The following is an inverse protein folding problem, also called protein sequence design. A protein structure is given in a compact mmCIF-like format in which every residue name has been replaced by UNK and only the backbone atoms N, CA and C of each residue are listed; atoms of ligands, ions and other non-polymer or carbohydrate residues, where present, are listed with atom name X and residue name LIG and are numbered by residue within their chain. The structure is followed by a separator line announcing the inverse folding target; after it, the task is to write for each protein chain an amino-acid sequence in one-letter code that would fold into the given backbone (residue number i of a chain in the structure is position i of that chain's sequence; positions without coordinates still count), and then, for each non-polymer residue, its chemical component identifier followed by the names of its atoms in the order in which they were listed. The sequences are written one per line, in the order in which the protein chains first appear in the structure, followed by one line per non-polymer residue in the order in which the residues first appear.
data_IF_407347415124
#
_entry.id   IF_407347415124
#
_cell.length_a   1.000
_cell.length_b   1.000
_cell.length_c   1.000
_cell.angle_alpha   90.00
_cell.angle_beta   90.00
_cell.angle_gamma   90.00
#
_symmetry.space_group_name_H-M   'P 1'
#
loop_
_entity.id
_entity.type
_entity.pdbx_description
1 polymer ?
#
# COMPACT_ATOMS: atom_id res chain seq x y z
N UNK A 1 -6.10 9.64 -17.05
CA UNK A 1 -5.46 8.76 -15.97
C UNK A 1 -6.43 7.45 -15.97
N UNK A 2 -6.00 6.26 -15.70
CA UNK A 2 -5.98 5.25 -16.31
C UNK A 2 -7.17 4.47 -15.07
N UNK A 3 -7.91 3.69 -15.13
CA UNK A 3 -9.24 3.26 -14.28
C UNK A 3 -8.66 2.46 -12.92
N UNK A 4 -8.08 1.84 -13.96
CA UNK A 4 -6.66 0.81 -12.69
C UNK A 4 -5.97 1.88 -11.27
N UNK A 5 -5.68 2.70 -11.67
CA UNK A 5 -4.82 4.11 -11.41
C UNK A 5 -5.78 3.78 -9.88
N UNK A 6 -7.15 4.40 -10.29
CA UNK A 6 -8.31 4.71 -9.10
C UNK A 6 -8.69 3.70 -8.58
N UNK A 7 -9.02 2.46 -9.13
CA UNK A 7 -8.91 1.56 -8.37
C UNK A 7 -8.07 1.32 -6.80
N UNK A 8 -6.96 1.12 -6.98
CA UNK A 8 -5.99 1.17 -6.22
C UNK A 8 -5.97 2.21 -5.15
N UNK A 9 -6.37 3.45 -6.02
CA UNK A 9 -6.22 4.69 -4.87
C UNK A 9 -7.74 4.27 -3.99
N UNK A 10 -8.48 3.86 -4.41
CA UNK A 10 -9.99 4.04 -3.70
C UNK A 10 -9.58 2.89 -3.05
N UNK A 11 -9.00 1.80 -3.27
CA UNK A 11 -8.27 0.64 -2.07
C UNK A 11 -8.14 0.71 -1.10
N UNK A 12 -6.82 1.69 -1.00
CA UNK A 12 -5.85 1.83 -0.54
C UNK A 12 -6.20 3.00 0.64
N UNK A 13 -7.37 3.93 0.43
CA UNK A 13 -8.10 4.61 1.38
C UNK A 13 -9.03 4.03 2.25
N UNK A 14 -9.53 3.23 1.15
CA UNK A 14 -10.78 2.47 2.15
C UNK A 14 -9.79 1.32 3.49
N UNK A 15 -8.86 0.94 2.97
CA UNK A 15 -7.93 0.07 4.23
C UNK A 15 -7.80 1.11 4.83
N UNK A 16 -7.33 2.26 4.16
CA UNK A 16 -6.42 2.84 5.49
C UNK A 16 -7.80 3.54 6.33
N UNK A 17 -8.68 3.97 5.75
CA UNK A 17 -9.61 4.63 6.86
C UNK A 17 -10.30 3.42 7.56
N UNK A 18 -10.55 1.94 7.14
CA UNK A 18 -10.53 0.70 8.03
C UNK A 18 -9.63 0.42 8.98
N UNK A 19 -8.52 0.47 8.34
CA UNK A 19 -7.46 0.33 9.65
C UNK A 19 -6.93 0.98 10.84
N UNK A 20 -7.13 2.49 10.38
CA UNK A 20 -6.94 3.76 10.64
C UNK A 20 -7.57 3.67 12.26
N UNK A 21 -8.57 3.27 12.10
CA UNK A 21 -9.43 3.15 13.37
C UNK A 21 -9.09 2.09 15.01
N UNK A 22 -7.90 1.27 14.22
CA UNK A 22 -7.19 0.00 14.70
C UNK A 22 -6.43 0.46 15.26
N UNK A 23 -5.38 0.95 14.63
CA UNK A 23 -3.82 1.64 14.76
C UNK A 23 -3.93 2.62 15.59
N UNK A 24 -4.37 3.12 16.32
CA UNK A 24 -4.57 4.36 17.29
C UNK A 24 -3.50 4.77 18.05
N UNK A 25 -3.08 3.57 18.44
CA UNK A 25 -2.17 3.57 19.49
C UNK A 25 -0.79 4.30 19.34
N UNK A 26 0.08 5.10 20.05
CA UNK A 26 1.46 5.25 19.58
C UNK A 26 2.19 4.34 19.83
N UNK A 27 3.42 4.48 18.68
CA UNK A 27 4.23 3.06 18.68
C UNK A 27 4.70 2.32 17.52
N UNK A 28 5.99 1.90 17.37
CA UNK A 28 6.82 1.88 15.86
C UNK A 28 5.88 0.58 15.49
N UNK A 29 5.46 -0.58 16.47
CA UNK A 29 5.07 -1.81 15.97
C UNK A 29 3.59 -1.33 15.40
N UNK A 30 2.89 -0.52 15.86
CA UNK A 30 1.73 -0.26 15.39
C UNK A 30 1.45 0.26 14.09
N UNK A 31 2.85 1.31 14.45
CA UNK A 31 2.61 1.85 12.72
C UNK A 31 3.54 0.32 11.51
N UNK A 32 4.29 -0.24 12.13
CA UNK A 32 4.80 -1.40 11.11
C UNK A 32 3.19 -2.21 10.57
N UNK A 33 2.50 -2.74 11.75
CA UNK A 33 1.14 -3.68 11.83
C UNK A 33 0.24 -2.72 10.54
N UNK A 34 -0.14 -1.16 10.85
CA UNK A 34 -0.80 -0.55 9.84
C UNK A 34 0.02 -0.80 8.56
N UNK A 35 0.85 -0.66 8.22
CA UNK A 35 1.43 -0.49 7.17
C UNK A 35 1.33 -1.49 6.46
N UNK A 36 1.56 -3.01 7.50
CA UNK A 36 1.04 -4.17 6.93
C UNK A 36 -0.32 -4.35 6.68
N UNK A 37 -0.94 -4.41 7.14
CA UNK A 37 -2.42 -3.99 6.86
C UNK A 37 -3.33 -3.65 6.12
N UNK A 38 -2.94 -2.03 5.16
CA UNK A 38 -2.76 -1.59 3.92
C UNK A 38 -2.35 -1.70 2.91
N UNK A 39 -0.69 -2.29 2.86
CA UNK A 39 -0.01 -3.04 1.64
C UNK A 39 -0.07 -4.30 1.25
N UNK A 40 -0.14 -4.74 2.45
CA UNK A 40 -0.37 -6.43 1.88
C UNK A 40 -1.56 -6.95 0.89
N UNK A 41 -2.93 -6.13 1.39
CA UNK A 41 -3.92 -6.88 0.80
C UNK A 41 -3.81 -5.87 -0.85
N UNK A 42 -3.14 -4.86 -0.94
CA UNK A 42 -2.92 -4.28 -1.94
C UNK A 42 -2.00 -5.22 -2.85
N UNK A 43 -0.97 -5.51 -2.15
CA UNK A 43 0.09 -6.41 -3.17
C UNK A 43 -0.70 -7.87 -3.75
N UNK A 44 -1.73 -8.47 -3.04
CA UNK A 44 -2.17 -9.19 -3.24
C UNK A 44 -3.41 -9.32 -4.11
N UNK A 45 -3.87 -8.45 -4.42
CA UNK A 45 -5.00 -7.88 -5.62
C UNK A 45 -4.08 -7.27 -6.82
N UNK A 46 -2.76 -7.12 -6.44
CA UNK A 46 -2.05 -6.84 -7.77
C UNK A 46 -1.91 -7.44 -8.19
N UNK A 47 -1.91 -8.72 -7.61
CA UNK A 47 -0.85 -10.36 -8.13
C UNK A 47 -2.03 -10.68 -8.92
N UNK A 48 -3.47 -10.85 -8.76
CA UNK A 48 -4.38 -11.13 -9.86
C UNK A 48 -4.92 -10.49 -10.48
N UNK A 49 -4.19 -8.97 -10.71
CA UNK A 49 -4.69 -8.24 -12.11
C UNK A 49 -4.48 -9.14 -13.48
N UNK A 50 -5.75 -8.69 -14.44
CA UNK A 50 -5.69 -8.92 -15.48
C UNK A 50 -4.15 -8.65 -16.37
N UNK A 51 -3.71 -9.75 -16.80
CA UNK A 51 -1.83 -9.80 -17.69
C UNK A 51 -2.00 -8.13 -18.42
N UNK A 52 -3.27 -7.89 -19.38
CA UNK A 52 -3.08 -6.81 -19.81
C UNK A 52 -2.74 -5.65 -19.09
N UNK A 53 -2.96 -5.13 -17.87
CA UNK A 53 -3.02 -4.05 -16.71
C UNK A 53 -1.17 -3.75 -16.48
N UNK A 54 -0.56 -2.94 -16.75
CA UNK A 54 0.35 -2.36 -16.58
C UNK A 54 0.70 -2.41 -14.80
N UNK A 55 1.64 -3.12 -14.06
CA UNK A 55 2.09 -3.15 -12.91
C UNK A 55 2.30 -1.69 -12.35
N UNK A 56 3.31 -1.41 -13.40
CA UNK A 56 3.38 0.42 -12.83
C UNK A 56 2.50 1.04 -12.26
N UNK A 57 1.36 1.11 -12.84
CA UNK A 57 0.14 1.92 -12.36
C UNK A 57 -0.21 1.42 -10.62
N UNK A 58 -0.03 -0.25 -10.38
CA UNK A 58 -0.08 -0.36 -8.70
C UNK A 58 0.87 0.33 -8.03
N UNK A 59 2.01 0.44 -8.86
CA UNK A 59 3.24 0.59 -7.84
C UNK A 59 3.31 2.39 -7.72
N UNK A 60 3.04 3.09 -8.90
CA UNK A 60 2.16 4.53 -9.14
C UNK A 60 1.17 4.98 -8.00
N UNK A 61 0.48 3.98 -7.83
CA UNK A 61 -0.90 4.71 -7.10
C UNK A 61 -0.28 4.69 -5.57
N UNK A 62 0.53 3.08 -5.13
CA UNK A 62 0.70 2.94 -3.76
C UNK A 62 1.89 3.97 -3.26
N UNK A 63 2.21 4.60 -4.02
CA UNK A 63 3.43 5.88 -4.07
C UNK A 63 3.12 6.80 -3.76
N UNK A 64 1.99 7.50 -4.71
CA UNK A 64 1.59 8.56 -4.32
C UNK A 64 0.64 8.17 -3.20
N UNK A 65 -0.55 7.74 -2.76
CA UNK A 65 -1.01 7.37 -1.56
C UNK A 65 -0.30 7.33 -0.31
N UNK A 66 1.05 6.48 -0.72
CA UNK A 66 1.82 6.94 0.90
C UNK A 66 2.48 8.32 0.73
N UNK A 67 2.84 8.77 -0.25
CA UNK A 67 3.36 10.21 -0.19
C UNK A 67 2.37 11.21 0.34
N UNK A 68 1.02 11.13 -0.10
CA UNK A 68 0.13 11.71 0.43
C UNK A 68 0.02 11.64 2.18
N UNK A 69 -0.34 10.43 2.42
CA UNK A 69 -0.35 10.08 4.01
C UNK A 69 0.54 11.19 4.91
N UNK A 70 2.14 10.99 4.09
CA UNK A 70 2.83 11.72 5.07
C UNK A 70 2.88 13.03 5.05
N UNK A 71 2.12 13.47 3.83
CA UNK A 71 2.17 14.72 3.71
C UNK A 71 0.67 15.27 5.07
N UNK A 72 -0.25 14.50 4.34
CA UNK A 72 -1.65 15.04 5.67
C UNK A 72 -0.79 14.73 6.75
N UNK A 73 -0.11 13.62 7.46
CA UNK A 73 0.26 13.24 8.57
C UNK A 73 1.18 15.13 9.32
N UNK A 74 2.05 15.48 8.24
CA UNK A 74 2.67 16.67 8.66
C UNK A 74 1.82 18.06 8.27
N UNK A 75 1.25 17.65 8.17
CA UNK A 75 0.02 19.04 7.95
C UNK A 75 -0.46 19.05 9.16
N UNK A 76 -0.92 17.48 9.76
CA UNK A 76 -1.95 17.82 10.85
C UNK A 76 -0.87 17.66 12.37
N UNK A 77 0.00 18.34 11.82
CA UNK A 77 1.74 18.10 12.97
C UNK A 77 1.65 16.58 13.78
N UNK A 78 1.51 15.65 13.17
CA UNK A 78 1.46 14.33 13.31
C UNK A 78 3.59 13.79 13.80
N UNK A 79 3.85 14.01 14.64
CA UNK A 79 5.08 13.40 14.61
C UNK A 79 5.38 11.76 14.43
N UNK A 80 6.47 11.83 13.36
CA UNK A 80 6.53 10.36 12.00
C UNK A 80 8.16 10.51 12.53
N UNK A 81 8.16 9.49 12.84
CA UNK A 81 10.19 9.08 12.85
C UNK A 81 10.54 9.14 11.62
N UNK A 82 11.67 9.37 11.36
CA UNK A 82 11.77 9.29 9.56
C UNK A 82 12.66 7.99 9.25
N UNK A 83 13.01 7.26 9.96
CA UNK A 83 13.42 6.23 9.96
C UNK A 83 12.21 4.75 9.28
N UNK A 84 10.77 5.01 9.95
CA UNK A 84 9.81 4.38 9.51
C UNK A 84 9.13 4.95 8.20
N UNK A 85 9.40 6.03 7.67
CA UNK A 85 9.24 6.21 6.25
C UNK A 85 9.96 5.44 5.15
N UNK A 86 11.29 5.44 5.85
CA UNK A 86 12.06 4.52 5.00
C UNK A 86 11.27 3.36 5.10
N UNK A 87 11.21 2.39 6.15
CA UNK A 87 10.64 1.19 6.04
C UNK A 87 9.04 0.85 5.24
N UNK A 88 8.68 2.30 5.60
CA UNK A 88 7.04 1.98 5.17
C UNK A 88 7.26 2.11 3.38
N UNK A 89 8.45 2.81 2.87
CA UNK A 89 8.41 2.86 1.27
C UNK A 89 9.24 1.69 0.67
N UNK A 90 10.48 0.82 1.68
CA UNK A 90 10.36 -0.39 1.28
C UNK A 90 9.77 -1.74 1.33
N UNK A 91 8.62 -1.64 2.43
CA UNK A 91 7.66 -2.72 2.81
C UNK A 91 6.90 -2.63 1.63
N UNK A 92 6.29 -0.94 1.22
CA UNK A 92 5.70 -1.29 -0.34
C UNK A 92 6.18 -1.73 -1.13
N UNK A 93 7.32 -1.59 -1.51
CA UNK A 93 8.15 -2.24 -2.73
C UNK A 93 7.97 -3.48 -2.78
N UNK A 94 8.16 -4.45 -1.62
CA UNK A 94 8.13 -5.60 -1.56
C UNK A 94 7.32 -6.49 -0.96
N UNK A 95 5.59 -6.10 -0.53
CA UNK A 95 4.57 -6.49 -0.27
C UNK A 95 3.84 -6.15 -2.05
N UNK A 96 3.89 -5.50 -2.65
CA UNK A 96 3.70 -5.42 -4.17
C UNK A 96 4.35 -6.18 -4.84
N UNK A 97 5.51 -6.32 -5.16
CA UNK A 97 6.16 -7.35 -5.59
C UNK A 97 5.80 -9.07 -5.36
N UNK A 98 6.33 -9.37 -3.99
CA UNK A 98 5.63 -10.68 -3.74
C UNK A 98 4.36 -11.01 -3.88
N UNK A 99 3.26 -10.21 -3.83
CA UNK A 99 1.77 -10.51 -4.14
C UNK A 99 2.14 -10.61 -5.73
N UNK A 100 2.41 -10.02 -6.78
CA UNK A 100 2.91 -9.98 -8.04
C UNK A 100 3.22 -11.32 -8.40
N UNK A 101 4.29 -11.76 -7.54
CA UNK A 101 5.11 -13.26 -7.84
C UNK A 101 4.10 -14.14 -7.80
N UNK A 102 2.97 -13.97 -6.69
CA UNK A 102 2.52 -15.22 -6.06
C UNK A 102 1.18 -15.11 -7.20
N UNK A 103 0.67 -13.95 -7.56
CA UNK A 103 -0.23 -14.37 -8.01
C UNK A 103 -0.62 -14.50 -9.76
N UNK A 104 0.68 -14.45 -10.55
CA UNK A 104 1.34 -15.10 -11.98
C UNK A 104 1.55 -16.22 -11.60
N UNK A 105 1.93 -17.04 -10.59
CA UNK A 105 2.36 -18.31 -10.22
C UNK A 105 0.93 -18.79 -10.03
N UNK A 106 -0.01 -17.99 -9.44
CA UNK A 106 -1.83 -18.86 -9.27
C UNK A 106 -2.02 -18.81 -10.48
N UNK A 107 -2.36 -17.52 -11.64
CA UNK A 107 -2.50 -17.38 -12.74
C UNK A 107 -2.47 -18.27 -13.94
N UNK A 108 -0.49 -18.84 -14.01
CA UNK A 108 0.05 -19.56 -14.93
C UNK A 108 -0.39 -21.04 -14.93
N UNK A 109 -1.18 -21.27 -13.93
CA UNK A 109 -1.59 -22.76 -13.27
C UNK A 109 -2.89 -23.53 -14.19
N UNK A 110 -3.80 -22.26 -14.51
CA UNK A 110 -4.98 -22.11 -15.51
C UNK A 110 -4.86 -22.14 -16.32
#
# INVERSE_FOLDING_TARGET
MNFAFWRYQLLLTVLFLFWGGFFVTGGALNQIAFNFAVFYPLGFLVGYRPQVENERTAFLAALLFNLLSYVVARASAISIQSWIVVIDYMSLFIFLKAGLIIGHRAQSKE
#
